data_IF_542691568522
#
_entry.id   IF_542691568522
#
_cell.length_a   1.000
_cell.length_b   1.000
_cell.length_c   1.000
_cell.angle_alpha   90.00
_cell.angle_beta   90.00
_cell.angle_gamma   90.00
#
_symmetry.space_group_name_H-M   'P 1'
#
loop_
_entity.id
_entity.type
_entity.pdbx_description
1 polymer ?
#
# COMPACT_ATOMS: atom_id res chain seq x y z
N UNK A 1 -9.96 14.11 12.08
CA UNK A 1 -10.60 13.00 11.69
C UNK A 1 -9.41 12.36 11.52
N UNK A 2 -9.56 10.98 12.12
CA UNK A 2 -8.98 9.68 11.94
C UNK A 2 -9.39 9.11 10.87
N UNK A 3 -7.99 7.76 10.12
CA UNK A 3 -8.98 7.54 8.72
C UNK A 3 -9.45 6.53 9.35
N UNK A 4 -10.33 5.65 8.29
CA UNK A 4 -10.85 4.55 8.80
C UNK A 4 -10.26 3.57 8.80
N UNK A 5 -10.20 2.26 9.46
CA UNK A 5 -9.25 0.90 9.59
C UNK A 5 -8.93 0.42 8.24
N UNK A 6 -9.96 0.78 7.51
CA UNK A 6 -9.99 0.54 6.05
C UNK A 6 -8.79 0.89 5.45
N UNK A 7 -9.05 2.35 5.24
CA UNK A 7 -7.84 3.63 4.45
C UNK A 7 -6.45 2.64 5.05
N UNK A 8 -6.07 2.51 6.38
CA UNK A 8 -5.09 2.26 7.29
C UNK A 8 -4.60 0.77 6.76
N UNK A 9 -5.65 -0.18 6.35
CA UNK A 9 -5.42 -1.21 5.95
C UNK A 9 -4.62 -1.26 4.65
N UNK A 10 -5.00 -0.69 3.75
CA UNK A 10 -4.85 -0.48 2.38
C UNK A 10 -3.27 0.42 1.93
N UNK A 11 -3.34 1.53 3.06
CA UNK A 11 -2.00 2.17 3.24
C UNK A 11 -1.00 0.98 3.09
N UNK A 12 -1.52 0.34 4.75
CA UNK A 12 -0.23 -0.44 5.16
C UNK A 12 0.56 -1.36 4.15
N UNK A 13 -0.74 -2.34 3.16
CA UNK A 13 -0.48 -2.95 2.26
C UNK A 13 0.18 -2.43 1.10
N UNK A 14 -0.19 -1.26 0.94
CA UNK A 14 0.49 -0.82 -0.23
C UNK A 14 2.20 -0.44 0.13
N UNK A 15 2.62 0.19 1.14
CA UNK A 15 3.70 0.10 1.66
C UNK A 15 4.45 -1.10 1.95
N UNK A 16 4.23 -2.02 2.48
CA UNK A 16 4.59 -3.26 2.07
C UNK A 16 4.84 -4.06 0.78
N UNK A 17 3.87 -3.89 -0.28
CA UNK A 17 4.17 -3.86 -1.82
C UNK A 17 5.45 -3.24 -1.91
N UNK A 18 5.60 -2.18 -1.50
CA UNK A 18 6.87 -1.08 -2.07
C UNK A 18 8.09 -1.60 -1.26
N UNK A 19 7.64 -1.72 -0.26
CA UNK A 19 8.84 -2.03 0.82
C UNK A 19 9.41 -3.68 0.91
N UNK A 20 8.62 -4.51 0.48
CA UNK A 20 9.02 -5.95 0.67
C UNK A 20 8.43 -6.23 -0.67
N UNK A 21 8.61 -6.18 -1.89
CA UNK A 21 8.09 -7.09 -2.97
C UNK A 21 8.70 -8.44 -2.98
N UNK A 22 9.90 -8.32 -2.70
CA UNK A 22 10.29 -9.96 -2.32
C UNK A 22 9.18 -10.97 -1.85
N UNK A 23 8.21 -10.82 -1.04
CA UNK A 23 7.82 -10.87 -0.25
C UNK A 23 6.43 -11.66 -1.67
N UNK A 24 5.98 -10.89 -1.96
CA UNK A 24 4.70 -11.41 -3.44
C UNK A 24 5.35 -11.76 -4.75
N UNK A 25 5.51 -12.66 -5.08
CA UNK A 25 5.42 -13.38 -5.86
C UNK A 25 4.83 -12.77 -7.53
N UNK A 26 5.08 -13.06 -8.58
CA UNK A 26 4.78 -12.60 -9.98
C UNK A 26 3.16 -13.09 -9.77
N UNK A 27 2.77 -14.18 -9.53
CA UNK A 27 1.88 -14.85 -9.64
C UNK A 27 0.56 -13.78 -8.22
N UNK A 28 1.19 -14.07 -7.11
CA UNK A 28 0.46 -12.94 -6.21
C UNK A 28 0.42 -11.51 -6.84
N UNK A 29 0.85 -10.81 -7.80
CA UNK A 29 1.07 -9.66 -7.74
C UNK A 29 -0.73 -9.82 -9.22
N UNK A 30 -0.56 -10.50 -10.55
CA UNK A 30 -1.54 -11.04 -11.00
C UNK A 30 -2.55 -11.28 -10.21
N UNK A 31 -2.95 -11.75 -9.24
CA UNK A 31 -3.99 -12.16 -8.77
C UNK A 31 -4.43 -10.72 -7.78
N UNK A 32 -3.81 -10.30 -6.99
CA UNK A 32 -4.53 -9.16 -6.97
C UNK A 32 -4.54 -8.20 -7.72
N UNK A 33 -4.00 -7.70 -9.11
CA UNK A 33 -4.34 -6.87 -10.39
C UNK A 33 -6.09 -7.39 -10.50
N UNK A 34 -6.20 -8.52 -10.65
CA UNK A 34 -7.25 -8.94 -11.05
C UNK A 34 -8.30 -8.94 -9.84
N UNK A 35 -8.07 -9.09 -8.69
CA UNK A 35 -8.68 -8.97 -7.52
C UNK A 35 -9.64 -7.53 -7.72
N UNK A 36 -8.49 -6.47 -7.84
CA UNK A 36 -8.62 -5.17 -8.05
C UNK A 36 -9.09 -4.61 -8.75
N UNK A 37 -9.15 -5.34 -10.32
CA UNK A 37 -9.82 -4.82 -11.19
C UNK A 37 -11.42 -5.14 -10.87
N UNK A 38 -11.76 -6.64 -10.15
CA UNK A 38 -13.16 -7.09 -10.18
C UNK A 38 -14.20 -6.40 -8.68
N UNK A 39 -12.95 -5.76 -8.21
CA UNK A 39 -13.84 -4.86 -7.10
C UNK A 39 -14.22 -3.41 -6.88
N UNK A 40 -15.32 -3.19 -6.46
CA UNK A 40 -15.97 -1.92 -7.20
C UNK A 40 -14.71 -0.60 -6.21
N UNK A 41 -15.50 0.72 -6.69
CA UNK A 41 -14.73 1.53 -6.24
C UNK A 41 -14.94 2.24 -5.16
N UNK A 42 -14.87 1.06 -3.49
CA UNK A 42 -15.26 1.64 -2.48
C UNK A 42 -14.45 0.68 -1.92
N UNK A 43 -14.02 1.79 -0.35
CA UNK A 43 -12.61 1.23 0.01
C UNK A 43 -12.83 0.65 1.18
N UNK A 44 -14.38 0.12 1.87
CA UNK A 44 -14.45 -1.03 2.63
C UNK A 44 -14.53 -2.36 1.91
N UNK A 45 -15.23 -2.14 0.04
CA UNK A 45 -14.98 -3.58 -0.21
C UNK A 45 -13.50 -4.13 -0.29
N UNK A 46 -12.63 -2.83 -0.97
CA UNK A 46 -11.58 -3.34 -1.31
C UNK A 46 -10.52 -3.61 0.10
N UNK A 47 -10.56 -3.04 1.29
CA UNK A 47 -10.00 -2.97 2.07
C UNK A 47 -10.09 -4.58 2.75
N UNK A 48 -11.59 -4.75 2.55
CA UNK A 48 -11.61 -6.24 2.99
C UNK A 48 -11.32 -7.25 2.30
N UNK A 49 -11.61 -7.15 1.25
CA UNK A 49 -10.87 -8.22 0.09
C UNK A 49 -9.51 -8.12 -0.04
N UNK A 50 -8.64 -7.35 0.32
CA UNK A 50 -7.12 -7.24 0.80
C UNK A 50 -6.89 -8.01 1.74
N UNK A 51 -7.61 -7.70 2.63
CA UNK A 51 -7.55 -8.59 4.40
C UNK A 51 -7.65 -9.69 4.07
N UNK A 52 -8.67 -10.22 3.23
CA UNK A 52 -9.06 -11.47 3.47
C UNK A 52 -8.14 -12.16 2.54
N UNK A 53 -7.56 -11.67 1.13
CA UNK A 53 -6.56 -12.18 0.79
C UNK A 53 -4.88 -12.09 1.68
N UNK A 54 -4.84 -10.94 2.36
CA UNK A 54 -4.01 -11.46 3.32
C UNK A 54 -3.85 -12.71 4.44
N UNK A 55 -5.09 -12.73 5.00
CA UNK A 55 -5.35 -14.39 5.11
C UNK A 55 -4.58 -15.48 4.56
N UNK A 56 -4.81 -15.35 3.33
CA UNK A 56 -4.77 -16.68 2.75
C UNK A 56 -3.25 -16.85 2.43
N UNK A 57 -2.46 -15.73 2.82
CA UNK A 57 -0.85 -15.32 2.60
C UNK A 57 -0.47 -14.64 4.04
N UNK A 58 0.09 -15.82 4.85
CA UNK A 58 0.09 -15.83 6.21
C UNK A 58 1.39 -15.32 6.26
N UNK A 59 2.49 -15.21 5.10
CA UNK A 59 4.19 -14.30 4.87
C UNK A 59 3.76 -12.73 5.14
N UNK A 60 2.47 -12.97 4.05
CA UNK A 60 2.55 -11.28 4.17
C UNK A 60 1.71 -10.59 5.25
N UNK A 61 0.71 -11.17 5.56
CA UNK A 61 0.04 -10.78 6.85
C UNK A 61 1.31 -10.61 8.03
N UNK A 62 2.16 -11.80 8.21
CA UNK A 62 3.02 -11.14 9.40
C UNK A 62 3.77 -10.22 8.95
N UNK A 63 4.67 -10.31 8.04
CA UNK A 63 4.89 -8.98 7.66
C UNK A 63 4.42 -7.36 7.75
N UNK A 64 3.21 -7.51 7.52
CA UNK A 64 1.88 -6.28 7.63
C UNK A 64 1.89 -6.47 9.17
N UNK A 65 1.89 -7.24 9.89
CA UNK A 65 1.85 -6.75 11.62
C UNK A 65 3.75 -6.76 12.33
N UNK A 66 4.34 -6.84 11.25
CA UNK A 66 5.52 -6.49 11.75
C UNK A 66 6.33 -5.15 11.20
N UNK A 67 5.08 -4.24 10.68
CA UNK A 67 5.47 -3.10 10.01
C UNK A 67 5.27 -2.09 11.51
N UNK A 68 6.37 -1.29 12.12
CA UNK A 68 6.25 -0.27 12.96
C UNK A 68 4.81 0.65 13.15
N UNK A 69 4.54 0.89 13.63
CA UNK A 69 3.63 1.96 13.50
C UNK A 69 3.86 3.39 12.97
N UNK A 70 5.76 3.50 13.37
CA UNK A 70 5.91 4.95 13.49
C UNK A 70 6.61 4.99 11.78
N UNK A 71 6.78 3.99 10.70
CA UNK A 71 6.80 3.74 9.81
C UNK A 71 5.61 4.53 8.81
N UNK A 72 4.73 3.49 9.44
CA UNK A 72 3.10 4.26 8.67
C UNK A 72 2.83 5.47 9.45
N UNK A 73 3.31 6.37 10.68
CA UNK A 73 3.10 7.10 10.63
C UNK A 73 3.60 8.52 9.87
N UNK A 74 5.07 8.35 9.44
CA UNK A 74 5.88 8.58 8.54
C UNK A 74 4.88 8.77 7.08
N UNK A 75 4.34 7.79 6.50
CA UNK A 75 4.05 7.66 5.56
C UNK A 75 2.47 8.61 5.51
N UNK A 76 1.79 8.91 7.01
CA UNK A 76 0.53 9.79 6.76
C UNK A 76 0.48 10.99 7.15
N UNK A 77 2.47 11.14 7.77
CA UNK A 77 2.97 12.71 7.58
C UNK A 77 2.95 13.25 6.03
N UNK A 78 3.48 12.41 5.02
CA UNK A 78 4.43 12.40 3.88
C UNK A 78 3.15 13.11 2.99
N UNK A 79 1.91 12.61 3.37
CA UNK A 79 0.79 12.56 2.23
C UNK A 79 0.58 14.13 2.57
N UNK A 80 0.27 14.32 3.15
CA UNK A 80 0.00 15.93 3.94
C UNK A 80 -1.88 15.84 3.88
N UNK A 81 -2.36 15.17 3.70
CA UNK A 81 -3.31 15.29 2.72
C UNK A 81 -4.81 14.23 4.07
N UNK A 82 -5.14 15.65 5.08
CA UNK A 82 -6.23 14.72 5.89
C UNK A 82 -7.67 14.25 5.44
N UNK A 83 -7.31 14.27 3.83
CA UNK A 83 -8.88 13.53 3.38
C UNK A 83 -8.63 12.24 3.01
N UNK A 84 -10.04 11.95 3.72
CA UNK A 84 -10.65 10.77 3.46
C UNK A 84 -10.12 10.08 1.96
N UNK A 85 -9.38 9.08 1.68
CA UNK A 85 -9.02 8.21 0.52
C UNK A 85 -10.62 8.02 0.11
N UNK A 86 -10.74 8.00 -1.20
CA UNK A 86 -11.88 7.39 -2.34
C UNK A 86 -11.56 6.14 -2.17
N UNK A 87 -12.52 5.28 -2.57
CA UNK A 87 -12.19 4.17 -2.99
C UNK A 87 -11.48 3.93 -4.57
N UNK A 88 -12.12 5.07 -5.05
CA UNK A 88 -11.29 4.95 -6.58
C UNK A 88 -9.93 5.33 -6.15
N UNK A 89 -9.32 6.00 -5.32
CA UNK A 89 -8.09 6.91 -5.04
C UNK A 89 -7.22 5.51 -4.30
N UNK A 90 -8.07 4.75 -3.73
CA UNK A 90 -7.54 3.53 -3.19
C UNK A 90 -6.91 2.75 -4.06
N UNK A 91 -7.93 2.24 -5.20
CA UNK A 91 -7.81 1.09 -6.35
C UNK A 91 -6.72 1.72 -6.80
N UNK A 92 -6.67 2.85 -7.62
CA UNK A 92 -5.36 3.41 -8.15
C UNK A 92 -4.27 3.27 -7.49
N UNK A 93 -4.28 3.88 -5.87
CA UNK A 93 -3.28 3.73 -5.57
C UNK A 93 -2.40 2.01 -5.53
N UNK A 94 -2.93 1.41 -5.26
CA UNK A 94 -2.56 -0.11 -5.22
C UNK A 94 -2.27 -0.87 -6.39
N UNK A 95 -3.39 -0.40 -7.39
CA UNK A 95 -3.04 -0.75 -8.77
C UNK A 95 -1.69 -0.05 -9.08
N UNK A 96 -0.83 0.82 -9.08
CA UNK A 96 0.31 1.99 -9.35
C UNK A 96 1.35 1.34 -8.07
N UNK A 97 1.10 0.35 -7.39
CA UNK A 97 2.12 0.11 -6.12
C UNK A 97 2.25 -0.97 -6.88
N UNK A 98 1.59 -1.66 -6.84
CA UNK A 98 1.46 -3.51 -7.44
C UNK A 98 2.52 -3.32 -8.74
N UNK A 99 1.79 -2.47 -9.57
CA UNK A 99 2.81 -2.28 -11.09
C UNK A 99 4.20 -1.63 -10.65
N UNK A 100 4.42 -0.88 -9.87
CA UNK A 100 5.91 -0.07 -9.40
C UNK A 100 7.02 -1.10 -8.90
N UNK A 101 6.08 -2.06 -8.07
CA UNK A 101 6.85 -3.18 -7.15
C UNK A 101 7.41 -3.74 -8.37
N UNK A 102 7.62 -3.41 -9.37
CA UNK A 102 8.02 -4.63 -10.28
C UNK A 102 9.17 -4.29 -11.15
N UNK A 103 9.48 -2.31 -10.79
CA UNK A 103 10.26 -1.23 -11.44
C UNK A 103 11.09 -1.06 -10.23
N UNK A 104 10.52 -0.60 -9.28
CA UNK A 104 11.16 0.20 -7.70
C UNK A 104 12.61 -0.72 -7.33
N UNK A 105 13.26 -0.57 -7.90
CA UNK A 105 14.95 -1.22 -7.07
C UNK A 105 15.30 0.23 -6.75
N UNK A 106 14.67 1.33 -7.14
CA UNK A 106 15.08 3.03 -7.17
C UNK A 106 13.55 3.41 -6.10
N UNK A 107 13.96 4.08 -5.31
CA UNK A 107 14.30 5.25 -4.46
C UNK A 107 14.69 4.96 -2.64
N UNK A 108 15.22 5.04 -2.45
CA UNK A 108 15.80 6.46 -0.82
C UNK A 108 15.16 7.03 -1.19
N UNK A 109 14.59 7.75 -0.70
CA UNK A 109 14.73 8.58 0.10
C UNK A 109 15.65 9.44 0.14
N UNK A 110 15.95 10.28 -0.92
CA UNK A 110 17.25 11.18 -0.79
C UNK A 110 16.42 12.74 -1.10
N UNK A 111 16.85 13.34 0.50
CA UNK A 111 16.39 14.80 0.69
C UNK A 111 17.99 15.38 -0.57
N UNK A 112 17.63 15.99 -1.40
CA UNK A 112 18.22 17.09 -1.87
C UNK A 112 18.25 18.21 -0.64
N UNK A 113 19.36 18.34 -0.25
CA UNK A 113 19.75 19.36 0.46
C UNK A 113 21.13 19.64 -0.81
N UNK A 114 20.64 20.70 -1.43
CA UNK A 114 21.53 21.35 -2.26
C UNK A 114 21.76 22.63 -2.82
N UNK A 115 22.26 23.38 -1.42
CA UNK A 115 22.98 24.62 -1.45
C UNK A 115 23.11 25.12 -2.42
N UNK A 116 22.62 26.57 -3.61
CA UNK A 116 22.87 27.84 -3.90
C UNK A 116 22.35 29.20 -3.20
N UNK A 117 23.70 29.63 -2.48
CA UNK A 117 24.64 31.03 -2.84
C UNK A 117 24.60 31.98 -2.83
#
# INVERSE_FOLDING_TARGET
MSLSDYEENIITFVYLVQTQPELFTAEDRADLKDLLSTLPDDVEEISNAIALWCEEHPLILDAILNIPIDDLDSLRAADGRATSLTGKESKEMLENSVTQSSQSKQRPSSSSKTKNE
#
